data_IF_858076313336
#
_entry.id   IF_858076313336
#
_cell.length_a   1.000
_cell.length_b   1.000
_cell.length_c   1.000
_cell.angle_alpha   90.00
_cell.angle_beta   90.00
_cell.angle_gamma   90.00
#
_symmetry.space_group_name_H-M   'P 1'
#
loop_
_entity.id
_entity.type
_entity.pdbx_description
1 polymer ?
#
# COMPACT_ATOMS: atom_id res chain seq x y z
N UNK A 1 12.36 4.11 36.13
CA UNK A 1 10.91 3.81 35.92
C UNK A 1 11.02 3.74 34.58
N UNK A 2 12.08 2.74 33.97
CA UNK A 2 12.02 2.02 32.64
C UNK A 2 11.27 1.58 31.66
N UNK A 3 9.81 2.71 31.34
CA UNK A 3 9.53 2.17 29.87
C UNK A 3 9.92 1.28 29.20
N UNK A 4 8.84 -0.03 29.23
CA UNK A 4 9.77 -0.78 28.37
C UNK A 4 9.51 -0.45 26.73
N UNK A 5 8.98 0.40 26.49
CA UNK A 5 8.67 1.07 25.11
C UNK A 5 10.27 2.53 24.65
N UNK A 6 11.00 1.99 24.08
CA UNK A 6 12.12 2.95 23.59
C UNK A 6 11.42 3.72 22.20
N UNK A 7 11.40 4.55 21.74
CA UNK A 7 11.12 5.40 20.68
C UNK A 7 12.25 5.08 19.66
N UNK A 8 13.10 4.50 20.15
CA UNK A 8 14.44 4.27 19.38
C UNK A 8 14.46 2.70 18.97
N UNK A 9 13.58 1.84 19.23
CA UNK A 9 13.87 0.42 18.87
C UNK A 9 12.66 0.47 17.46
N UNK A 10 13.30 0.29 16.46
CA UNK A 10 13.14 0.57 14.77
C UNK A 10 12.89 -1.50 15.01
N UNK A 11 11.57 -1.96 14.38
CA UNK A 11 12.32 -3.08 14.05
C UNK A 11 12.44 -3.43 12.49
N UNK A 12 13.96 -3.29 12.34
CA UNK A 12 14.14 -3.57 10.81
C UNK A 12 14.19 -5.15 10.06
N UNK A 13 13.18 -5.75 10.07
CA UNK A 13 12.76 -7.07 9.89
C UNK A 13 13.75 -7.48 8.32
N UNK A 14 14.53 -8.04 8.22
CA UNK A 14 15.70 -8.00 7.09
C UNK A 14 14.09 -8.81 5.85
N UNK A 15 13.21 -9.42 5.95
CA UNK A 15 11.94 -9.49 4.99
C UNK A 15 11.01 -8.38 4.43
N UNK A 16 10.80 -7.59 5.49
CA UNK A 16 10.58 -6.24 5.34
C UNK A 16 11.10 -5.63 4.44
N UNK A 17 12.14 -5.25 4.49
CA UNK A 17 13.39 -3.80 4.07
C UNK A 17 13.63 -4.11 2.34
N UNK A 18 13.70 -6.23 2.21
CA UNK A 18 13.96 -6.52 1.21
C UNK A 18 12.52 -6.20 0.53
N UNK A 19 11.29 -6.88 1.15
CA UNK A 19 10.00 -6.74 0.13
C UNK A 19 9.86 -5.55 -0.15
N UNK A 20 10.31 -4.52 0.44
CA UNK A 20 9.65 -2.82 0.47
C UNK A 20 10.94 -2.57 -0.92
N UNK A 21 11.84 -3.29 -0.81
CA UNK A 21 12.86 -2.68 -1.76
C UNK A 21 13.03 -3.20 -3.17
N UNK A 22 11.97 -4.40 -3.26
CA UNK A 22 11.75 -5.15 -4.77
C UNK A 22 10.68 -4.44 -5.06
N UNK A 23 9.43 -4.15 -4.50
CA UNK A 23 8.90 -3.29 -4.64
C UNK A 23 9.25 -2.23 -5.70
N UNK A 24 9.47 -1.44 -4.41
CA UNK A 24 10.23 -0.16 -5.35
C UNK A 24 11.22 0.03 -6.41
N UNK A 25 12.19 -1.67 -6.69
CA UNK A 25 13.12 -1.95 -7.73
C UNK A 25 11.53 -2.04 -8.84
N UNK A 26 10.71 -3.17 -8.86
CA UNK A 26 10.26 -3.58 -9.68
C UNK A 26 9.06 -2.00 -10.48
N UNK A 27 8.69 -0.99 -9.30
CA UNK A 27 8.15 0.34 -9.67
C UNK A 27 9.11 1.08 -10.42
N UNK A 28 10.28 1.48 -10.12
CA UNK A 28 11.87 2.59 -10.83
C UNK A 28 11.59 1.74 -12.57
N UNK A 29 10.96 0.40 -12.65
CA UNK A 29 12.05 -0.55 -13.58
C UNK A 29 10.64 -0.13 -14.54
N UNK A 30 9.02 0.14 -14.07
CA UNK A 30 8.09 0.14 -14.82
C UNK A 30 7.74 1.40 -15.12
N UNK A 31 8.44 2.57 -14.45
CA UNK A 31 8.10 3.74 -14.68
C UNK A 31 9.29 4.30 -15.42
N UNK A 32 10.64 3.59 -15.46
CA UNK A 32 11.61 4.06 -15.77
C UNK A 32 11.99 4.08 -17.06
N UNK A 33 13.21 2.64 -17.30
CA UNK A 33 13.26 2.01 -18.72
C UNK A 33 12.44 1.30 -19.43
N UNK A 34 11.33 0.52 -18.53
CA UNK A 34 10.35 -0.33 -18.88
C UNK A 34 8.94 0.61 -19.78
N UNK A 35 9.33 1.64 -19.44
CA UNK A 35 7.61 2.72 -19.52
C UNK A 35 7.06 2.60 -20.99
N UNK A 36 8.11 2.59 -21.77
CA UNK A 36 7.55 2.73 -23.08
C UNK A 36 7.23 1.23 -23.79
N UNK A 37 7.60 0.07 -22.84
CA UNK A 37 6.76 -1.26 -23.37
C UNK A 37 5.33 -1.05 -22.72
N UNK A 38 4.75 -0.34 -21.67
CA UNK A 38 3.53 -0.52 -20.81
C UNK A 38 2.96 0.44 -21.16
N UNK A 39 3.37 1.36 -21.95
CA UNK A 39 2.68 2.79 -22.67
C UNK A 39 3.58 3.73 -23.11
N UNK A 40 3.27 3.52 -24.70
CA UNK A 40 3.81 4.39 -25.34
C UNK A 40 3.95 5.58 -25.26
N UNK A 41 2.93 6.31 -24.78
CA UNK A 41 3.32 8.05 -24.16
C UNK A 41 2.86 8.50 -22.88
N UNK A 42 3.44 7.71 -22.16
CA UNK A 42 3.64 7.54 -20.41
C UNK A 42 4.28 8.98 -20.13
N UNK A 43 4.05 10.00 -19.69
CA UNK A 43 4.65 11.26 -19.34
C UNK A 43 5.32 10.96 -18.03
N UNK A 44 6.71 11.09 -18.17
CA UNK A 44 7.73 11.14 -16.35
C UNK A 44 6.98 12.17 -15.94
N UNK A 45 6.19 11.54 -14.75
CA UNK A 45 5.83 12.94 -14.11
C UNK A 45 6.14 12.50 -12.49
N UNK A 46 7.53 13.42 -12.40
CA UNK A 46 7.56 13.55 -10.53
C UNK A 46 6.53 13.23 -9.23
N UNK A 47 5.17 13.79 -9.70
CA UNK A 47 4.41 13.64 -9.07
C UNK A 47 3.87 11.79 -8.70
N UNK A 48 3.46 11.38 -9.68
CA UNK A 48 3.37 9.67 -9.18
C UNK A 48 4.89 9.42 -8.29
N UNK A 49 5.92 9.30 -8.88
CA UNK A 49 7.12 9.45 -7.92
C UNK A 49 7.00 9.60 -6.56
N UNK A 50 6.45 10.80 -6.36
CA UNK A 50 6.67 11.24 -5.12
C UNK A 50 5.45 10.75 -4.14
N UNK A 51 4.18 10.31 -4.97
CA UNK A 51 2.98 9.74 -4.09
C UNK A 51 3.71 8.18 -3.73
N UNK A 52 3.77 7.82 -4.91
CA UNK A 52 4.66 6.26 -4.64
C UNK A 52 5.52 6.21 -3.77
N UNK A 53 7.01 6.95 -3.19
CA UNK A 53 7.47 7.06 -2.21
C UNK A 53 6.85 7.33 -0.89
N UNK A 54 5.80 8.30 -1.04
CA UNK A 54 4.96 8.77 0.15
C UNK A 54 4.35 7.43 0.72
N UNK A 55 3.71 6.33 -0.13
CA UNK A 55 3.28 5.34 0.25
C UNK A 55 4.09 4.10 0.78
N UNK A 56 5.49 3.77 0.38
CA UNK A 56 6.33 2.90 0.93
C UNK A 56 6.80 3.73 2.38
N UNK A 57 6.92 5.45 2.04
CA UNK A 57 7.26 5.38 3.98
C UNK A 57 6.17 5.44 4.60
N UNK A 58 4.34 5.24 4.59
CA UNK A 58 3.91 5.42 5.34
C UNK A 58 3.63 4.08 5.93
N UNK A 59 3.91 3.31 4.69
CA UNK A 59 3.42 1.41 5.58
C UNK A 59 4.84 1.26 6.04
N UNK A 60 5.99 1.50 5.71
CA UNK A 60 7.58 1.34 6.68
C UNK A 60 7.08 2.03 7.76
N UNK A 61 6.74 3.26 8.04
CA UNK A 61 6.00 3.69 9.78
C UNK A 61 4.98 3.26 10.01
N UNK A 62 4.63 2.44 9.33
CA UNK A 62 3.15 1.54 10.15
C UNK A 62 3.81 0.06 10.89
N UNK A 63 4.45 -0.38 10.09
CA UNK A 63 5.39 -1.57 10.44
C UNK A 63 6.54 -1.54 10.85
N UNK A 64 7.34 -1.28 10.51
CA UNK A 64 9.20 -0.85 11.07
C UNK A 64 8.52 0.08 12.15
N UNK A 65 8.32 0.98 12.55
CA UNK A 65 8.19 2.00 13.78
C UNK A 65 8.14 0.88 14.77
N UNK A 66 8.05 1.82 16.35
CA UNK A 66 7.72 1.35 17.33
C UNK A 66 6.25 1.06 17.31
N UNK A 67 5.20 1.72 16.65
CA UNK A 67 4.27 1.90 16.94
C UNK A 67 3.86 0.79 16.86
N UNK A 68 4.13 -0.20 15.93
CA UNK A 68 4.22 -1.94 15.70
C UNK A 68 4.09 -2.71 17.05
N UNK A 69 5.22 -2.31 18.00
CA UNK A 69 5.22 -2.93 19.10
C UNK A 69 4.48 -2.51 20.05
N UNK A 70 4.51 -1.27 20.26
CA UNK A 70 3.32 -0.20 21.04
C UNK A 70 1.72 -1.00 20.95
N UNK A 71 1.17 -1.06 19.79
CA UNK A 71 0.02 -1.58 19.09
C UNK A 71 0.08 -3.13 19.67
N UNK A 72 0.58 -3.93 19.81
CA UNK A 72 0.96 -5.24 19.77
C UNK A 72 0.30 -5.45 21.57
N UNK A 73 1.54 -4.58 22.00
CA UNK A 73 1.47 -4.98 23.28
C UNK A 73 1.03 -3.96 24.29
N UNK A 74 0.89 -3.40 24.45
CA UNK A 74 0.35 -1.97 25.20
C UNK A 74 -0.89 -0.98 24.74
N UNK A 75 -1.08 -0.47 23.77
CA UNK A 75 -1.55 0.77 23.69
C UNK A 75 -2.73 0.16 22.24
N UNK A 76 -4.08 -0.08 22.68
CA UNK A 76 -5.52 -0.19 21.84
C UNK A 76 -4.83 0.83 20.77
N UNK A 77 -4.84 2.36 21.38
CA UNK A 77 -5.16 3.09 20.26
C UNK A 77 -4.06 3.33 19.64
N UNK A 78 -2.62 2.64 19.33
CA UNK A 78 -1.57 3.06 18.79
C UNK A 78 -1.84 1.42 17.27
N UNK A 79 -2.50 0.58 18.42
CA UNK A 79 -2.69 -0.57 17.47
C UNK A 79 -3.91 0.23 15.77
N UNK A 80 -4.84 0.58 16.81
CA UNK A 80 -6.12 1.17 15.77
C UNK A 80 -5.35 2.15 14.87
N UNK A 81 -4.95 2.71 15.56
CA UNK A 81 -3.83 4.30 14.49
C UNK A 81 -2.85 2.93 13.39
N UNK A 82 -2.41 2.26 13.82
CA UNK A 82 -1.92 1.35 12.87
C UNK A 82 -2.64 0.61 11.42
N UNK A 83 -3.62 0.35 12.05
CA UNK A 83 -4.51 -0.34 11.31
C UNK A 83 -4.89 0.97 10.26
N UNK A 84 -5.17 1.79 10.47
CA UNK A 84 -5.83 3.05 10.05
C UNK A 84 -5.23 3.53 8.84
N UNK A 85 -3.62 3.82 9.17
CA UNK A 85 -2.41 3.82 8.45
C UNK A 85 -2.48 3.32 7.32
N UNK A 86 -2.90 1.43 7.61
CA UNK A 86 -2.32 0.58 6.52
C UNK A 86 -3.76 0.84 5.72
N UNK A 87 -4.95 0.56 6.17
CA UNK A 87 -5.53 0.56 5.30
C UNK A 87 -6.67 1.80 4.73
N UNK A 88 -6.10 2.88 5.00
CA UNK A 88 -6.38 4.09 4.10
C UNK A 88 -5.40 4.68 3.77
N UNK A 89 -4.48 5.35 4.52
CA UNK A 89 -3.06 5.88 4.36
C UNK A 89 -2.46 5.78 3.29
N UNK A 90 -1.75 4.68 3.20
CA UNK A 90 -0.83 3.64 2.38
C UNK A 90 -1.36 3.02 1.25
N UNK A 91 -2.50 2.50 1.14
CA UNK A 91 -3.18 2.48 -0.08
C UNK A 91 -3.42 3.53 -1.02
N UNK A 92 -3.98 4.87 -0.44
CA UNK A 92 -4.66 5.99 -0.93
C UNK A 92 -3.33 6.49 -1.89
N UNK A 93 -1.98 6.42 -0.97
CA UNK A 93 -0.85 7.30 -1.52
C UNK A 93 -0.36 6.14 -2.82
N UNK A 94 -0.09 4.75 -2.54
CA UNK A 94 -0.33 3.82 -3.22
C UNK A 94 -0.81 4.20 -4.70
N UNK A 95 -2.43 4.42 -5.03
CA UNK A 95 -3.25 4.55 -5.91
C UNK A 95 -2.33 5.88 -6.31
N UNK A 96 -2.45 6.65 -5.90
CA UNK A 96 -2.34 7.97 -6.36
C UNK A 96 -0.73 8.38 -7.13
N UNK A 97 0.21 6.96 -6.95
CA UNK A 97 1.70 6.51 -7.46
C UNK A 97 1.64 6.02 -8.33
N UNK A 98 0.06 5.48 -8.57
CA UNK A 98 0.07 4.48 -10.22
C UNK A 98 -0.15 5.28 -10.96
N UNK A 99 0.51 5.47 -12.25
CA UNK A 99 -0.06 6.34 -13.41
C UNK A 99 -1.23 5.90 -14.08
N UNK A 100 -2.51 6.29 -14.48
CA UNK A 100 -3.52 5.70 -14.86
C UNK A 100 -3.58 5.35 -16.07
N UNK A 101 -2.14 5.46 -17.34
CA UNK A 101 -2.03 5.40 -18.42
C UNK A 101 -1.72 3.62 -18.50
N UNK A 102 -0.74 3.61 -17.59
CA UNK A 102 -0.63 1.73 -17.48
C UNK A 102 -1.86 0.77 -17.19
N UNK A 103 -2.39 1.73 -16.26
CA UNK A 103 -4.04 0.62 -15.81
C UNK A 103 -4.72 0.65 -16.80
N UNK A 104 -4.86 1.59 -17.39
CA UNK A 104 -6.14 2.13 -18.78
C UNK A 104 -5.25 0.80 -19.91
N UNK A 105 -4.43 1.40 -20.49
CA UNK A 105 -3.82 0.16 -21.11
C UNK A 105 -3.70 -1.22 -21.34
N UNK A 106 -3.22 -1.77 -19.86
CA UNK A 106 -3.30 -2.97 -19.45
C UNK A 106 -4.95 -3.71 -19.27
N UNK A 107 -5.88 -3.21 -18.93
CA UNK A 107 -7.44 -3.27 -18.80
C UNK A 107 -7.61 -3.36 -19.82
N UNK A 108 -7.57 -2.21 -21.39
CA UNK A 108 -7.87 -2.82 -22.63
C UNK A 108 -7.55 -3.99 -22.83
N UNK A 109 -6.89 -4.66 -22.90
CA UNK A 109 -6.47 -5.67 -23.68
C UNK A 109 -7.13 -6.68 -22.48
N UNK A 110 -7.26 -6.58 -21.86
CA UNK A 110 -7.80 -7.78 -21.08
C UNK A 110 -9.46 -7.65 -20.61
N UNK A 111 -10.41 -7.67 -21.58
CA UNK A 111 -11.66 -7.01 -21.28
C UNK A 111 -12.34 -7.94 -20.14
N UNK A 112 -12.40 -9.40 -20.10
CA UNK A 112 -13.09 -10.29 -18.94
C UNK A 112 -12.32 -9.40 -17.52
N UNK A 113 -10.80 -9.50 -17.65
CA UNK A 113 -10.33 -8.51 -16.38
C UNK A 113 -11.12 -7.33 -15.89
N UNK A 114 -11.10 -6.38 -17.04
CA UNK A 114 -11.96 -4.90 -16.68
C UNK A 114 -13.26 -5.17 -16.51
N UNK A 115 -14.07 -6.04 -16.15
CA UNK A 115 -15.43 -6.54 -16.47
C UNK A 115 -15.81 -7.04 -15.10
N UNK A 116 -14.58 -7.95 -14.35
CA UNK A 116 -14.59 -8.68 -13.03
C UNK A 116 -13.84 -7.04 -12.04
N UNK A 117 -13.46 -6.27 -12.50
CA UNK A 117 -12.49 -5.39 -11.42
C UNK A 117 -13.97 -4.51 -11.49
N UNK A 118 -14.06 -3.92 -12.67
CA UNK A 118 -15.72 -3.03 -12.64
C UNK A 118 -16.93 -3.55 -11.15
N UNK A 119 -17.32 -5.03 -11.38
CA UNK A 119 -17.97 -5.44 -10.62
C UNK A 119 -17.34 -5.38 -8.98
N UNK A 120 -16.03 -5.92 -8.58
CA UNK A 120 -15.72 -5.91 -7.79
C UNK A 120 -15.49 -4.66 -6.67
N UNK A 121 -14.60 -3.57 -7.74
CA UNK A 121 -14.69 -2.14 -7.26
C UNK A 121 -16.07 -1.00 -7.26
N UNK A 122 -17.07 -2.10 -7.80
CA UNK A 122 -18.50 -1.05 -7.67
C UNK A 122 -18.49 -0.64 -6.18
N UNK A 123 -18.84 -0.01 -5.56
CA UNK A 123 -19.14 0.68 -4.46
C UNK A 123 -19.61 -0.20 -3.44
N UNK A 124 -21.04 -0.56 -3.80
CA UNK A 124 -22.01 -1.26 -2.58
C UNK A 124 -21.07 -2.61 -2.69
N UNK A 125 -19.99 -3.65 -3.22
CA UNK A 125 -19.64 -5.23 -3.54
C UNK A 125 -18.27 -4.73 -2.78
N UNK A 126 -17.44 -3.37 -3.06
CA UNK A 126 -16.41 -3.64 -2.40
C UNK A 126 -16.55 -3.35 -0.50
N UNK A 127 -17.98 -1.94 -0.45
CA UNK A 127 -18.47 -1.78 0.97
C UNK A 127 -18.72 -3.23 1.61
N UNK A 128 -19.25 -4.64 1.00
CA UNK A 128 -20.16 -5.31 0.98
C UNK A 128 -18.53 -6.34 1.89
N UNK A 129 -17.52 -6.72 0.81
CA UNK A 129 -16.64 -7.01 0.93
C UNK A 129 -16.19 -7.23 1.97
N UNK A 130 -15.75 -5.91 2.09
CA UNK A 130 -15.17 -4.79 3.52
C UNK A 130 -15.51 -5.17 4.21
N UNK A 131 -16.76 -5.06 4.84
CA UNK A 131 -17.49 -5.39 6.30
C UNK A 131 -17.24 -6.86 6.14
N UNK A 132 -17.38 -7.57 5.23
CA UNK A 132 -17.27 -9.19 5.65
C UNK A 132 -15.87 -9.86 5.63
N UNK A 133 -14.94 -9.12 5.01
CA UNK A 133 -13.66 -9.40 5.48
C UNK A 133 -13.19 -8.64 6.67
N UNK A 134 -13.21 -7.52 7.03
CA UNK A 134 -13.12 -6.82 8.24
C UNK A 134 -13.72 -7.80 9.69
N UNK A 135 -15.26 -8.09 9.67
CA UNK A 135 -15.85 -8.74 10.89
C UNK A 135 -15.60 -10.40 10.39
N UNK A 136 -15.39 -11.09 9.47
CA UNK A 136 -14.57 -12.29 9.72
C UNK A 136 -13.21 -12.09 10.76
N UNK A 137 -11.82 -11.07 10.16
CA UNK A 137 -10.69 -11.07 10.91
C UNK A 137 -10.91 -10.51 12.03
N UNK A 138 -11.71 -9.71 12.75
CA UNK A 138 -12.29 -9.45 14.05
C UNK A 138 -13.16 -9.99 15.07
N UNK A 139 -13.87 -10.97 14.57
CA UNK A 139 -14.57 -12.18 15.09
C UNK A 139 -13.48 -13.75 15.35
N UNK A 140 -13.02 -14.15 14.47
CA UNK A 140 -12.18 -15.26 14.41
C UNK A 140 -11.01 -15.05 15.42
#
# INVERSE_FOLDING_TARGET
>A
MNSPVTLSHWHTEPALIGGLLFICWCYAIIVGPYRKNFSSNLPYSHRHTLWFSAAIISFYLAVGSPLDAMGENFLFFAHMIQHNILMYLSPLFLLLGIPREIVDEYLENKPILEKLLKFLFHPIIAGLLFTFVFSFWHFA
#
